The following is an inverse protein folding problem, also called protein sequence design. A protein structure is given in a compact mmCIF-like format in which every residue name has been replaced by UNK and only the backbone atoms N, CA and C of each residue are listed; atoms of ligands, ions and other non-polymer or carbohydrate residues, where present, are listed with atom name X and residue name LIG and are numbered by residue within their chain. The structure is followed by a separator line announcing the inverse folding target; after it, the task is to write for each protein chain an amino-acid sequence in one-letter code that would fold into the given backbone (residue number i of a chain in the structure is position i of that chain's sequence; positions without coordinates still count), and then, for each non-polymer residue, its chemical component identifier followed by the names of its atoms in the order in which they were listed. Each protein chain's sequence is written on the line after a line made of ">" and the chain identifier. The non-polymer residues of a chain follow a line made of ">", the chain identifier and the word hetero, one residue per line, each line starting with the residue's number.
data_IF_800237290628
#
_entry.id   IF_800237290628
#
_cell.length_a   1.000
_cell.length_b   1.000
_cell.length_c   1.000
_cell.angle_alpha   90.00
_cell.angle_beta   90.00
_cell.angle_gamma   90.00
#
_symmetry.space_group_name_H-M   'P 1'
#
loop_
_entity.id
_entity.type
_entity.pdbx_description
1 polymer ?
#
# COMPACT_ATOMS: atom_id res chain seq x y z
N UNK A 1 -47.57 11.82 -29.64
CA UNK A 1 -47.78 13.02 -29.94
C UNK A 1 -47.22 14.12 -31.26
N UNK A 2 -45.73 14.00 -31.13
CA UNK A 2 -45.26 14.67 -32.28
C UNK A 2 -45.31 14.35 -33.53
N UNK A 3 -45.29 13.49 -33.94
CA UNK A 3 -45.54 12.57 -35.37
C UNK A 3 -46.99 13.09 -35.82
N UNK A 4 -47.79 13.13 -35.04
CA UNK A 4 -49.51 13.14 -35.51
C UNK A 4 -49.65 14.59 -35.88
N UNK A 5 -48.60 15.93 -35.28
CA UNK A 5 -48.62 16.78 -35.51
C UNK A 5 -47.76 17.46 -36.97
N UNK A 6 -47.17 16.67 -37.03
CA UNK A 6 -45.87 17.02 -38.14
C UNK A 6 -46.74 16.20 -39.21
N UNK A 7 -47.65 15.02 -39.45
CA UNK A 7 -48.66 14.76 -40.36
C UNK A 7 -49.52 15.42 -40.63
N UNK A 8 -50.13 16.15 -40.09
CA UNK A 8 -51.20 17.05 -40.18
C UNK A 8 -50.84 18.48 -41.34
N UNK A 9 -49.94 18.73 -41.17
CA UNK A 9 -48.86 19.81 -41.92
C UNK A 9 -48.62 19.21 -43.23
N UNK A 10 -49.35 20.00 -44.44
CA UNK A 10 -49.43 19.59 -45.67
C UNK A 10 -47.63 19.89 -46.38
N UNK A 11 -47.27 20.97 -45.90
CA UNK A 11 -45.95 21.16 -46.49
C UNK A 11 -44.48 20.15 -45.86
N UNK A 12 -45.04 19.62 -44.66
CA UNK A 12 -43.62 19.23 -44.00
C UNK A 12 -43.98 17.64 -44.47
N UNK A 13 -45.10 17.19 -45.38
CA UNK A 13 -45.24 15.52 -45.68
C UNK A 13 -44.54 14.90 -46.56
N UNK A 14 -43.94 15.45 -47.14
CA UNK A 14 -42.84 15.38 -48.13
C UNK A 14 -40.98 15.22 -47.75
N UNK A 15 -41.32 15.83 -46.63
CA UNK A 15 -39.60 15.54 -45.84
C UNK A 15 -39.20 15.29 -44.84
N UNK A 16 -38.35 15.12 -44.20
CA UNK A 16 -37.72 14.16 -42.85
C UNK A 16 -37.99 14.73 -41.80
N UNK A 17 -38.78 14.00 -40.98
CA UNK A 17 -39.17 14.58 -39.87
C UNK A 17 -38.04 14.76 -38.72
N UNK A 18 -37.08 14.00 -38.89
CA UNK A 18 -35.60 14.02 -37.86
C UNK A 18 -35.15 14.92 -37.02
N UNK A 19 -35.64 16.37 -37.41
CA UNK A 19 -34.95 17.34 -36.60
C UNK A 19 -36.12 17.50 -35.46
N UNK A 20 -37.27 17.09 -36.05
CA UNK A 20 -38.48 17.47 -34.87
C UNK A 20 -38.25 16.38 -33.95
N UNK A 21 -37.74 14.98 -34.30
CA UNK A 21 -37.87 13.67 -33.65
C UNK A 21 -37.20 14.07 -32.75
N UNK A 22 -37.07 13.83 -31.22
CA UNK A 22 -36.08 13.49 -30.63
C UNK A 22 -34.89 12.52 -30.70
N UNK A 23 -33.83 12.76 -30.82
CA UNK A 23 -32.90 11.78 -31.14
C UNK A 23 -32.61 10.79 -30.08
N UNK A 24 -33.24 9.23 -30.54
CA UNK A 24 -33.04 8.19 -29.68
C UNK A 24 -31.41 7.45 -29.59
N UNK A 25 -30.50 7.77 -29.12
CA UNK A 25 -29.09 6.85 -29.27
C UNK A 25 -29.50 5.39 -28.86
N UNK A 26 -28.90 4.37 -30.28
CA UNK A 26 -29.12 3.55 -29.94
C UNK A 26 -28.14 2.41 -29.07
N UNK A 27 -29.25 2.40 -27.80
CA UNK A 27 -28.84 1.32 -26.11
C UNK A 27 -28.38 0.46 -26.73
N UNK A 28 -27.48 -0.02 -27.40
CA UNK A 28 -27.40 -1.37 -27.22
C UNK A 28 -26.63 -1.98 -25.71
N UNK A 29 -27.66 -3.15 -25.49
CA UNK A 29 -27.53 -3.32 -24.28
C UNK A 29 -25.56 -3.98 -24.20
N UNK A 30 -24.67 -3.66 -23.07
CA UNK A 30 -23.57 -4.73 -22.90
C UNK A 30 -23.54 -6.04 -23.62
N UNK A 31 -22.26 -5.63 -24.69
CA UNK A 31 -22.04 -7.17 -25.61
C UNK A 31 -21.30 -8.34 -24.31
N UNK A 32 -21.23 -7.78 -23.15
CA UNK A 32 -20.63 -8.54 -21.68
C UNK A 32 -21.38 -9.84 -21.53
N UNK A 33 -20.84 -11.30 -21.91
CA UNK A 33 -21.15 -12.30 -21.77
C UNK A 33 -21.03 -12.50 -20.24
N UNK A 34 -19.94 -11.56 -19.36
CA UNK A 34 -19.97 -12.25 -18.21
C UNK A 34 -19.34 -10.54 -17.11
N UNK A 35 -20.20 -10.79 -15.66
CA UNK A 35 -19.56 -8.88 -15.65
C UNK A 35 -18.34 -8.65 -15.05
N UNK A 36 -17.95 -7.68 -15.16
CA UNK A 36 -16.23 -6.88 -14.51
C UNK A 36 -16.02 -7.75 -13.15
N UNK A 37 -16.83 -7.70 -12.61
CA UNK A 37 -16.04 -8.77 -11.21
C UNK A 37 -16.99 -9.76 -11.06
N UNK A 38 -16.27 -11.05 -11.58
CA UNK A 38 -16.85 -11.97 -10.85
C UNK A 38 -16.25 -12.20 -9.35
N UNK A 39 -17.49 -12.73 -8.74
CA UNK A 39 -17.15 -12.72 -7.53
C UNK A 39 -17.04 -14.29 -7.11
N UNK A 40 -16.22 -15.27 -6.45
CA UNK A 40 -16.28 -17.13 -6.85
C UNK A 40 -17.09 -16.93 -4.82
N UNK A 41 -17.90 -17.67 -4.66
CA UNK A 41 -18.60 -18.16 -3.54
C UNK A 41 -17.30 -18.78 -2.65
N UNK A 42 -17.34 -18.44 -1.32
CA UNK A 42 -16.56 -18.41 -0.30
C UNK A 42 -17.12 -20.48 0.01
N UNK A 43 -15.66 -20.83 0.30
CA UNK A 43 -16.22 -22.38 0.45
C UNK A 43 -16.76 -21.76 2.55
N UNK A 44 -18.03 -23.20 2.51
CA UNK A 44 -18.67 -23.14 3.73
C UNK A 44 -17.73 -23.83 4.73
N UNK A 45 -17.62 -22.66 5.46
CA UNK A 45 -17.29 -22.66 6.96
C UNK A 45 -17.75 -22.63 7.86
N UNK A 46 -18.36 -23.93 8.41
CA UNK A 46 -19.34 -24.02 9.89
C UNK A 46 -19.25 -23.62 11.21
N UNK A 47 -17.67 -22.92 11.24
CA UNK A 47 -17.84 -21.93 12.23
C UNK A 47 -18.06 -20.61 11.57
N UNK A 48 -18.57 -19.82 12.78
CA UNK A 48 -18.32 -18.32 12.44
C UNK A 48 -16.78 -17.91 12.73
N UNK A 49 -16.34 -16.78 11.65
CA UNK A 49 -14.96 -16.34 11.86
C UNK A 49 -14.89 -15.81 13.86
N UNK A 50 -14.09 -15.84 14.17
CA UNK A 50 -13.71 -14.96 15.54
C UNK A 50 -14.17 -13.33 15.94
N UNK A 51 -15.07 -13.56 16.66
CA UNK A 51 -14.96 -11.82 16.90
C UNK A 51 -13.86 -10.98 17.18
N UNK A 52 -13.60 -9.95 16.20
CA UNK A 52 -12.61 -8.76 16.70
C UNK A 52 -12.64 -8.48 18.20
N UNK A 53 -11.20 -8.44 18.96
CA UNK A 53 -11.45 -8.45 20.56
C UNK A 53 -11.72 -6.88 20.57
N UNK A 54 -12.17 -6.73 21.87
CA UNK A 54 -12.99 -5.17 22.22
C UNK A 54 -10.99 -4.58 22.80
N UNK A 55 -11.30 -3.30 22.67
CA UNK A 55 -9.90 -2.28 22.97
C UNK A 55 -9.87 -3.02 24.18
N UNK A 56 -10.51 -2.76 25.34
CA UNK A 56 -10.44 -3.42 26.52
C UNK A 56 -9.75 -4.98 26.59
N UNK A 57 -10.18 -5.86 26.00
CA UNK A 57 -9.46 -7.17 25.91
C UNK A 57 -7.97 -7.16 25.01
N UNK A 58 -7.77 -6.18 24.13
CA UNK A 58 -6.45 -5.60 23.78
C UNK A 58 -5.59 -4.85 24.77
N UNK A 59 -6.29 -3.60 25.55
CA UNK A 59 -5.30 -3.56 26.45
C UNK A 59 -5.14 -4.52 27.51
N UNK A 60 -5.68 -5.24 28.14
CA UNK A 60 -5.46 -6.12 28.79
C UNK A 60 -4.39 -7.59 28.44
N UNK A 61 -4.56 -7.68 27.15
CA UNK A 61 -3.79 -8.59 26.65
C UNK A 61 -2.30 -8.04 26.27
N UNK A 62 -2.40 -6.92 26.29
CA UNK A 62 -1.03 -5.90 26.21
C UNK A 62 -0.37 -5.47 27.41
N UNK A 63 -1.19 -5.77 28.45
CA UNK A 63 -1.02 -5.55 29.95
C UNK A 63 -1.05 -4.00 29.94
N UNK A 64 -1.51 -2.98 29.05
CA UNK A 64 -1.11 -2.12 29.78
C UNK A 64 -2.65 -1.53 30.25
N UNK A 65 -3.58 -1.85 30.67
CA UNK A 65 -4.57 -1.50 31.04
C UNK A 65 -4.85 -1.18 32.34
N UNK A 66 -3.69 -2.18 33.52
CA UNK A 66 -3.25 -1.85 34.78
C UNK A 66 -2.21 -0.70 34.66
N UNK A 67 -1.94 -0.02 33.49
CA UNK A 67 -0.83 0.87 33.64
C UNK A 67 -1.24 2.47 33.56
N UNK A 68 -0.84 2.76 35.38
CA UNK A 68 -1.46 4.45 34.93
C UNK A 68 -0.89 4.95 33.84
N UNK A 69 -1.65 6.60 33.71
CA UNK A 69 -1.34 7.47 32.42
C UNK A 69 -0.17 8.13 32.58
N UNK A 70 0.52 7.79 33.51
CA UNK A 70 1.50 8.41 33.69
C UNK A 70 3.29 7.44 33.60
N UNK A 71 2.63 5.85 34.05
CA UNK A 71 3.69 5.39 33.33
C UNK A 71 3.62 4.93 31.91
N UNK A 72 2.79 4.99 31.53
CA UNK A 72 2.55 5.46 29.96
C UNK A 72 3.30 6.54 29.34
N UNK A 73 2.99 7.53 29.93
CA UNK A 73 3.91 8.43 29.45
C UNK A 73 5.70 8.48 29.57
N UNK A 74 5.82 8.06 30.94
CA UNK A 74 7.51 7.46 30.76
C UNK A 74 7.91 6.41 29.74
N UNK A 75 7.31 5.61 29.70
CA UNK A 75 7.69 5.06 28.44
C UNK A 75 7.79 5.49 27.13
N UNK A 76 6.61 5.94 26.83
CA UNK A 76 6.57 6.59 25.54
C UNK A 76 7.81 7.85 25.40
N UNK A 77 8.14 8.37 26.95
CA UNK A 77 9.31 9.27 26.47
C UNK A 77 10.68 8.42 26.20
N UNK A 78 10.83 7.37 27.18
CA UNK A 78 11.65 6.15 26.46
C UNK A 78 12.33 5.68 25.92
N UNK A 79 10.88 5.26 24.70
CA UNK A 79 10.82 4.91 23.49
C UNK A 79 11.50 5.94 22.77
N UNK A 80 11.07 7.24 22.42
CA UNK A 80 11.23 8.67 21.52
C UNK A 80 13.14 8.28 21.91
N UNK A 81 13.39 8.78 23.12
CA UNK A 81 14.70 8.55 23.69
C UNK A 81 15.69 7.52 22.89
N UNK A 82 14.96 6.64 23.33
CA UNK A 82 16.00 5.15 22.07
C UNK A 82 15.50 5.50 20.63
N UNK A 83 14.98 5.78 20.18
CA UNK A 83 14.76 5.89 18.53
C UNK A 83 15.50 6.90 18.09
N UNK A 84 15.66 8.32 19.09
CA UNK A 84 16.49 9.23 18.88
C UNK A 84 17.96 9.29 19.21
N UNK A 85 18.74 7.89 19.82
CA UNK A 85 19.46 7.30 19.84
C UNK A 85 20.41 6.47 18.97
N UNK A 86 19.47 5.39 18.27
CA UNK A 86 19.68 4.83 17.21
C UNK A 86 19.77 5.50 15.65
N UNK A 87 18.80 6.42 15.54
CA UNK A 87 19.12 7.60 14.80
C UNK A 87 20.63 8.18 14.69
N UNK A 88 20.72 8.64 15.57
CA UNK A 88 21.91 9.31 15.96
C UNK A 88 23.32 8.49 15.80
N UNK A 89 23.08 7.36 16.35
CA UNK A 89 24.40 6.01 15.61
C UNK A 89 23.85 5.45 14.41
N UNK A 90 23.26 5.68 13.70
CA UNK A 90 22.56 5.19 12.37
C UNK A 90 23.76 6.39 11.47
N UNK A 91 23.42 7.71 11.77
CA UNK A 91 23.91 8.68 11.07
C UNK A 91 25.17 9.00 11.59
N UNK A 92 25.80 8.37 12.84
CA UNK A 92 27.18 8.88 12.73
C UNK A 92 28.02 7.89 12.26
N UNK A 93 27.26 6.38 11.52
CA UNK A 93 27.92 5.41 11.16
C UNK A 93 27.95 5.51 9.83
N UNK A 94 27.03 6.29 8.82
CA UNK A 94 26.79 6.81 7.56
C UNK A 94 28.03 7.41 7.49
N UNK A 95 28.17 8.88 8.46
CA UNK A 95 29.61 9.76 8.19
C UNK A 95 30.51 9.19 8.35
N UNK A 96 31.22 7.97 9.25
CA UNK A 96 32.11 7.39 9.43
C UNK A 96 32.30 6.48 8.23
N UNK A 97 31.55 5.88 7.30
CA UNK A 97 31.37 5.46 5.77
C UNK A 97 31.90 6.39 5.14
N UNK A 98 31.14 7.68 5.28
CA UNK A 98 31.73 8.60 3.91
C UNK A 98 33.49 9.20 4.38
N UNK A 99 33.99 8.49 5.52
CA UNK A 99 35.25 9.12 5.89
C UNK A 99 36.04 8.13 5.51
N UNK A 100 35.49 7.13 5.39
CA UNK A 100 36.64 5.49 4.96
C UNK A 100 36.64 5.75 3.02
N UNK A 101 37.81 5.92 3.21
CA UNK A 101 38.84 5.83 1.40
C UNK A 101 37.70 4.68 0.58
N UNK A 102 37.48 5.25 -0.12
CA UNK A 102 36.91 3.78 -1.15
C UNK A 102 38.04 2.67 -1.57
N UNK A 103 38.04 1.77 -1.45
CA UNK A 103 39.10 0.77 -1.90
C UNK A 103 39.28 1.04 -3.21
N UNK A 104 40.52 1.81 -3.66
CA UNK A 104 40.87 1.73 -4.93
C UNK A 104 41.45 -0.02 -5.64
N UNK A 105 41.02 0.37 -6.81
CA UNK A 105 41.04 -0.95 -7.20
C UNK A 105 42.60 -0.89 -7.78
N UNK A 106 43.53 -1.70 -7.21
CA UNK A 106 44.92 -2.01 -7.50
C UNK A 106 45.25 -2.30 -8.98
N UNK A 107 45.33 -1.52 -10.18
CA UNK A 107 45.46 -1.52 -11.29
C UNK A 107 47.21 -1.34 -11.25
N UNK A 108 47.79 -2.43 -10.99
CA UNK A 108 49.03 -2.93 -11.21
C UNK A 108 50.20 -2.93 -9.50
N UNK A 109 50.38 -4.69 -9.02
CA UNK A 109 51.21 -5.19 -8.94
C UNK A 109 51.17 -6.61 -8.08
N UNK A 110 51.54 -7.51 -9.08
CA UNK A 110 52.22 -8.65 -8.68
C UNK A 110 51.76 -9.15 -7.07
N UNK A 111 51.41 -10.46 -7.10
CA UNK A 111 51.50 -11.56 -5.91
C UNK A 111 52.18 -11.35 -4.83
N UNK A 112 51.94 -10.93 -3.80
CA UNK A 112 52.81 -11.21 -3.02
C UNK A 112 52.26 -12.13 -1.77
N UNK A 113 52.63 -13.48 -1.58
CA UNK A 113 51.88 -14.04 -1.14
C UNK A 113 52.68 -14.31 0.59
N UNK A 114 51.58 -13.37 1.67
CA UNK A 114 52.02 -13.12 3.00
C UNK A 114 52.00 -14.58 3.80
N UNK A 115 52.70 -15.07 3.97
CA UNK A 115 53.11 -16.35 4.84
C UNK A 115 52.40 -16.25 6.15
N UNK A 116 51.57 -17.48 6.38
CA UNK A 116 50.83 -17.92 7.77
C UNK A 116 51.69 -17.53 8.63
N UNK A 117 51.64 -16.81 9.62
CA UNK A 117 52.23 -17.14 11.01
C UNK A 117 50.90 -17.02 12.13
N UNK A 118 50.98 -18.57 12.45
CA UNK A 118 50.26 -18.72 13.94
C UNK A 118 51.26 -18.26 14.90
N UNK A 119 50.74 -17.55 15.92
CA UNK A 119 51.09 -17.44 17.46
C UNK A 119 49.95 -16.89 18.06
N UNK A 120 48.73 -17.51 18.36
CA UNK A 120 48.58 -17.59 20.15
C UNK A 120 48.84 -16.51 21.00
N UNK A 121 48.55 -16.36 21.74
CA UNK A 121 48.54 -15.92 23.38
C UNK A 121 46.87 -16.17 23.73
N UNK A 122 46.50 -16.63 24.70
CA UNK A 122 45.92 -16.67 25.56
C UNK A 122 46.04 -15.45 26.94
N UNK A 123 45.38 -14.52 27.27
CA UNK A 123 44.68 -14.31 28.63
C UNK A 123 43.53 -13.63 28.36
#
# INVERSE_FOLDING_TARGET
>A
MVKRELAKDPLLKHESWDRFLPNYKKRSLSKRLKPHKVSEKKAYTPFPPAAEPSKVDLQLEAGEYHIGRDAKKRMAQEERMEKQKTKKEEKKRERERDFIAPDEPVDGEHKKKKRKTRVQNEE
#
